data_IF_577088298325
#
_entry.id   IF_577088298325
#
_cell.length_a   1.000
_cell.length_b   1.000
_cell.length_c   1.000
_cell.angle_alpha   90.00
_cell.angle_beta   90.00
_cell.angle_gamma   90.00
#
_symmetry.space_group_name_H-M   'P 1'
#
loop_
_entity.id
_entity.type
_entity.pdbx_description
1 polymer ?
#
# COMPACT_ATOMS: atom_id res chain seq x y z
N UNK A 1 13.38 10.84 0.08
CA UNK A 1 12.19 11.84 0.00
C UNK A 1 11.30 11.08 0.49
N UNK A 2 10.97 11.69 1.83
CA UNK A 2 9.37 11.43 2.08
C UNK A 2 8.69 12.92 1.34
N UNK A 3 7.40 12.34 0.79
CA UNK A 3 6.74 13.40 0.03
C UNK A 3 6.01 14.11 1.93
N UNK A 4 6.14 15.53 1.88
CA UNK A 4 5.68 16.34 3.08
C UNK A 4 3.97 15.61 3.03
N UNK A 5 3.35 15.67 4.09
CA UNK A 5 1.79 15.61 3.58
C UNK A 5 0.79 16.24 4.08
N UNK A 6 0.32 17.40 2.91
CA UNK A 6 -0.16 18.25 3.77
C UNK A 6 -1.85 18.25 4.18
N UNK A 7 -2.70 17.08 4.33
CA UNK A 7 -3.38 16.94 4.55
C UNK A 7 -3.63 14.97 5.11
N UNK A 8 -4.69 14.85 5.50
CA UNK A 8 -4.96 13.15 5.64
C UNK A 8 -5.52 12.91 4.21
N UNK A 9 -5.30 11.36 4.14
CA UNK A 9 -5.16 10.93 2.84
C UNK A 9 -5.47 9.25 3.18
N UNK A 10 -5.78 8.57 1.81
CA UNK A 10 -5.96 7.45 1.55
C UNK A 10 -5.09 6.88 0.02
N UNK A 11 -4.58 5.31 1.10
CA UNK A 11 -4.00 4.90 -0.16
C UNK A 11 -4.75 3.64 -0.44
N UNK A 12 -5.07 3.23 -1.62
CA UNK A 12 -5.82 2.57 -2.85
C UNK A 12 -4.58 1.59 -2.88
N UNK A 13 -4.65 -0.01 -2.68
CA UNK A 13 -4.10 -0.92 -3.39
C UNK A 13 -5.65 -1.85 -4.80
N UNK A 14 -5.57 -1.42 -5.41
CA UNK A 14 -6.45 -2.70 -6.95
C UNK A 14 -5.27 -4.12 -7.08
N UNK A 15 -6.64 -4.80 -7.37
CA UNK A 15 -5.92 -5.54 -7.84
C UNK A 15 -5.49 -5.69 -9.55
N UNK A 16 -4.12 -6.48 -9.82
CA UNK A 16 -4.15 -6.06 -10.91
C UNK A 16 -5.19 -6.47 -11.87
N UNK A 17 -5.43 -6.09 -13.60
CA UNK A 17 -6.32 -6.41 -14.31
C UNK A 17 -6.53 -8.07 -14.88
N UNK A 18 -7.49 -8.15 -15.30
CA UNK A 18 -7.95 -9.59 -15.21
C UNK A 18 -7.27 -10.90 -13.76
N UNK A 19 -7.44 -10.47 -12.95
CA UNK A 19 -6.67 -10.89 -11.84
C UNK A 19 -8.01 -11.18 -10.38
N UNK A 20 -8.14 -12.32 -9.70
CA UNK A 20 -9.15 -12.74 -8.90
C UNK A 20 -8.61 -12.65 -7.49
N UNK A 21 -7.82 -11.85 -6.74
CA UNK A 21 -6.76 -12.19 -6.03
C UNK A 21 -7.88 -12.83 -4.67
N UNK A 22 -7.52 -14.39 -3.77
CA UNK A 22 -8.10 -14.65 -2.69
C UNK A 22 -8.32 -13.26 -1.46
N UNK A 23 -6.88 -12.45 -1.58
CA UNK A 23 -6.67 -11.69 -0.71
C UNK A 23 -5.92 -10.53 -1.47
N UNK A 24 -6.13 -9.33 -0.94
CA UNK A 24 -5.36 -8.10 -1.00
C UNK A 24 -4.62 -7.36 0.37
N UNK A 25 -3.57 -6.90 0.59
CA UNK A 25 -3.03 -6.76 1.30
C UNK A 25 -1.93 -5.54 1.38
N UNK A 26 -2.20 -4.43 2.02
CA UNK A 26 -1.28 -3.08 2.53
C UNK A 26 -0.05 -3.22 3.48
N UNK A 27 0.72 -3.15 3.37
CA UNK A 27 1.58 -3.19 4.30
C UNK A 27 2.19 -1.80 4.49
N UNK A 28 2.75 -1.34 5.92
CA UNK A 28 3.07 0.23 5.93
C UNK A 28 4.50 -0.19 6.75
N UNK A 29 5.42 0.46 6.14
CA UNK A 29 7.25 0.29 6.70
C UNK A 29 7.74 1.71 7.32
N UNK A 30 8.02 1.94 8.59
CA UNK A 30 9.11 2.78 8.75
C UNK A 30 10.09 3.46 8.45
N UNK A 31 10.69 3.93 8.73
CA UNK A 31 11.93 4.31 8.37
C UNK A 31 13.36 3.78 8.38
N UNK A 32 13.09 2.39 9.18
CA UNK A 32 13.69 1.18 9.35
C UNK A 32 13.28 -0.04 8.65
N UNK A 33 12.79 0.04 7.90
CA UNK A 33 11.86 -0.84 6.84
C UNK A 33 10.97 -2.18 7.77
N UNK A 34 10.63 -1.57 8.75
CA UNK A 34 9.74 -2.85 9.70
C UNK A 34 8.59 -2.06 9.30
N UNK A 35 7.49 -3.50 9.16
CA UNK A 35 6.33 -3.08 9.08
C UNK A 35 5.57 -2.99 10.18
N UNK A 36 5.03 -1.70 10.07
CA UNK A 36 4.11 -1.08 11.25
C UNK A 36 2.67 -1.52 11.55
N UNK A 37 2.04 -1.70 10.45
CA UNK A 37 0.66 -1.69 10.08
C UNK A 37 0.59 -2.72 8.93
N UNK A 38 -0.39 -3.57 8.93
CA UNK A 38 -0.71 -4.31 8.10
C UNK A 38 -2.58 -4.23 7.81
N UNK A 39 -3.07 -4.02 6.51
CA UNK A 39 -4.46 -4.15 6.44
C UNK A 39 -4.58 -5.60 5.39
N UNK A 40 -5.54 -5.91 5.25
CA UNK A 40 -5.53 -7.25 4.28
C UNK A 40 -7.55 -7.12 4.43
N UNK A 41 -7.66 -8.02 3.13
CA UNK A 41 -8.83 -8.14 2.69
C UNK A 41 -9.51 -9.27 1.57
N UNK A 42 -10.46 -9.56 1.90
CA UNK A 42 -10.89 -10.46 0.34
C UNK A 42 -11.13 -9.29 -0.79
N UNK A 43 -11.50 -9.53 -1.80
CA UNK A 43 -12.14 -8.59 -3.43
C UNK A 43 -10.68 -7.86 -4.27
N UNK A 44 -11.20 -6.85 -4.90
CA UNK A 44 -10.45 -6.61 -6.10
C UNK A 44 -9.45 -5.36 -5.59
N UNK A 45 -10.29 -4.44 -4.55
CA UNK A 45 -9.59 -3.03 -3.82
C UNK A 45 -9.80 -3.13 -2.29
N UNK A 46 -8.65 -2.79 -1.87
CA UNK A 46 -8.32 -2.35 -0.50
C UNK A 46 -7.97 -0.90 -0.68
N UNK A 47 -8.38 -0.24 1.02
CA UNK A 47 -8.47 1.17 0.94
C UNK A 47 -7.62 0.90 2.66
N UNK A 48 -6.54 1.94 2.62
CA UNK A 48 -6.23 2.35 3.81
C UNK A 48 -6.42 3.77 4.26
N UNK A 49 -6.29 4.32 5.34
CA UNK A 49 -6.52 5.72 5.67
C UNK A 49 -4.86 5.53 6.19
N UNK A 50 -4.73 6.89 6.02
CA UNK A 50 -3.47 7.44 5.97
C UNK A 50 -3.55 8.78 6.93
N UNK A 51 -2.21 9.14 7.85
CA UNK A 51 -2.99 10.62 8.55
C UNK A 51 -1.67 11.49 8.57
N UNK A 52 -2.27 12.61 8.31
CA UNK A 52 -1.16 14.09 8.45
C UNK A 52 -0.79 14.26 9.70
N UNK A 53 1.12 14.49 10.14
CA UNK A 53 0.83 14.64 11.31
C UNK A 53 2.61 15.63 11.50
N UNK A 54 2.58 16.81 11.46
CA UNK A 54 4.02 17.27 11.62
C UNK A 54 4.65 17.25 10.05
N UNK A 55 3.32 17.24 9.40
CA UNK A 55 3.88 17.42 7.58
C UNK A 55 4.48 16.02 7.23
N UNK A 56 4.07 14.76 8.13
CA UNK A 56 4.73 13.28 7.85
C UNK A 56 3.58 12.44 7.72
N UNK A 57 3.69 11.52 6.88
CA UNK A 57 2.17 10.07 6.78
C UNK A 57 2.70 9.30 7.75
N UNK A 58 1.51 9.45 8.31
CA UNK A 58 1.55 7.85 9.59
C UNK A 58 0.38 7.44 9.34
N UNK A 59 0.43 5.84 10.28
CA UNK A 59 -0.92 5.04 10.74
C UNK A 59 -0.93 4.86 12.30
N UNK A 60 -2.06 4.82 12.13
CA UNK A 60 -2.30 4.14 13.58
C UNK A 60 -2.15 2.64 13.79
N UNK A 61 -0.91 2.42 14.76
CA UNK A 61 -0.68 1.25 14.97
C UNK A 61 -0.53 1.05 16.76
N UNK A 62 -1.54 0.21 16.83
CA UNK A 62 -1.71 0.13 18.49
C UNK A 62 -2.19 0.72 19.11
N UNK A 63 -3.51 2.23 18.49
CA UNK A 63 -3.85 2.99 18.98
C UNK A 63 -2.64 4.60 19.31
N UNK A 64 -1.75 4.33 18.43
CA UNK A 64 -0.61 5.17 18.25
C UNK A 64 -0.15 6.05 16.76
N UNK A 65 0.26 7.01 16.67
CA UNK A 65 0.69 7.69 14.94
C UNK A 65 1.76 6.91 15.25
N UNK A 66 2.33 6.70 13.66
CA UNK A 66 3.20 6.14 13.90
C UNK A 66 4.19 6.24 11.75
N UNK A 67 5.20 7.38 12.38
CA UNK A 67 5.72 7.73 11.09
C UNK A 67 6.01 6.51 9.93
N UNK A 68 5.48 6.68 8.66
CA UNK A 68 5.91 5.76 7.69
C UNK A 68 6.79 6.41 6.58
N UNK A 69 7.96 5.40 5.41
CA UNK A 69 9.03 5.78 4.74
C UNK A 69 7.93 5.32 3.76
N UNK A 70 7.52 4.51 3.37
CA UNK A 70 6.65 3.45 2.26
C UNK A 70 5.79 2.73 2.55
N UNK A 71 5.09 2.01 1.22
CA UNK A 71 4.04 1.47 1.51
C UNK A 71 4.29 0.10 0.44
N UNK A 72 3.44 -0.83 0.75
CA UNK A 72 3.40 -2.21 -0.04
C UNK A 72 2.07 -2.59 -0.50
N UNK A 73 1.81 -2.25 -1.71
CA UNK A 73 0.71 -3.45 -2.00
C UNK A 73 0.90 -4.56 -2.74
N UNK A 74 0.14 -5.67 -2.21
CA UNK A 74 0.34 -7.27 -2.05
C UNK A 74 -0.82 -8.10 -2.87
N UNK A 75 -0.88 -9.28 -3.34
CA UNK A 75 -2.30 -10.13 -3.82
C UNK A 75 -1.94 -11.02 -3.79
N UNK A 76 -3.03 -12.05 -3.48
CA UNK A 76 -2.43 -13.52 -2.80
C UNK A 76 -3.79 -14.39 -3.65
N UNK A 77 -3.11 -15.81 -4.10
CA UNK A 77 -4.13 -16.55 -4.39
C UNK A 77 -4.96 -16.08 -6.03
N UNK A 78 -4.84 -15.63 -6.78
CA UNK A 78 -4.53 -14.65 -8.00
C UNK A 78 -4.71 -16.12 -8.96
N UNK A 79 -6.14 -16.54 -9.36
CA UNK A 79 -6.21 -17.40 -10.39
C UNK A 79 -6.54 -17.12 -11.50
N UNK A 80 -5.43 -16.51 -12.51
CA UNK A 80 -5.54 -15.98 -13.71
C UNK A 80 -4.81 -15.74 -14.22
N UNK A 81 -4.31 -15.70 -15.94
CA UNK A 81 -2.84 -15.59 -16.21
C UNK A 81 -2.40 -14.21 -16.04
N UNK A 82 -1.18 -14.06 -15.28
CA UNK A 82 -0.38 -13.07 -14.91
C UNK A 82 0.29 -12.52 -16.37
N UNK A 83 -0.83 -12.27 -17.55
CA UNK A 83 -0.27 -11.84 -19.01
C UNK A 83 0.90 -10.44 -18.62
N UNK A 84 1.48 -10.52 -18.24
CA UNK A 84 2.74 -9.64 -18.31
C UNK A 84 3.20 -8.99 -19.42
N UNK A 85 2.45 -8.48 -20.32
CA UNK A 85 2.59 -7.07 -21.33
C UNK A 85 3.20 -5.57 -21.48
N UNK A 86 4.91 -5.89 -21.05
CA UNK A 86 5.96 -4.97 -20.94
C UNK A 86 5.69 -4.21 -22.39
N UNK A 87 4.88 -3.32 -22.44
CA UNK A 87 5.05 -2.27 -23.28
C UNK A 87 5.38 -0.94 -22.74
N UNK A 88 7.09 -0.31 -22.37
CA UNK A 88 7.62 0.74 -22.08
C UNK A 88 8.55 0.42 -20.65
N UNK A 89 9.64 0.43 -21.15
CA UNK A 89 10.41 0.75 -19.85
C UNK A 89 11.01 2.12 -19.99
N UNK A 90 10.77 2.41 -18.74
CA UNK A 90 11.31 4.21 -18.51
C UNK A 90 12.19 3.88 -18.07
N UNK A 91 13.18 4.72 -18.49
CA UNK A 91 14.57 4.69 -18.21
C UNK A 91 14.82 6.08 -17.03
N UNK A 92 15.58 5.55 -15.96
CA UNK A 92 16.21 6.77 -15.59
C UNK A 92 17.72 6.22 -15.54
#
# INVERSE_FOLDING_TARGET
>A
MSSSCPIDGVVFCDAAPDTNPSRMQIEFFNLAGNVVRTFNNTGTTLTANVYCRDGKWTVISNDRYVEISSVSCAQDGSMGADRGYAIGSAMI
#
